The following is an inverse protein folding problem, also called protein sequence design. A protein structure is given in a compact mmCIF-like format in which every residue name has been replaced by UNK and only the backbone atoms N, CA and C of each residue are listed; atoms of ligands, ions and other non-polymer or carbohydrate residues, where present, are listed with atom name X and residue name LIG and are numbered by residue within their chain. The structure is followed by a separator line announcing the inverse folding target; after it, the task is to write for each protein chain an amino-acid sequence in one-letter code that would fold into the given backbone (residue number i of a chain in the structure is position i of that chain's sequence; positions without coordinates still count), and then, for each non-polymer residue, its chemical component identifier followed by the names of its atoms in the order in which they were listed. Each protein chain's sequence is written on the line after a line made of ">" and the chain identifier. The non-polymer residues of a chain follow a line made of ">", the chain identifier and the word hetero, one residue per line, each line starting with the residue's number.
data_IF_318583940946
#
_entry.id   IF_318583940946
#
_cell.length_a   1.000
_cell.length_b   1.000
_cell.length_c   1.000
_cell.angle_alpha   90.00
_cell.angle_beta   90.00
_cell.angle_gamma   90.00
#
_symmetry.space_group_name_H-M   'P 1'
#
loop_
_entity.id
_entity.type
_entity.pdbx_description
1 polymer ?
#
# COMPACT_ATOMS: atom_id res chain seq x y z
N UNK A 1 15.32 8.22 11.16
CA UNK A 1 14.57 8.63 9.59
C UNK A 1 16.15 9.28 9.01
N UNK A 2 16.64 8.69 8.13
CA UNK A 2 17.81 9.36 7.14
C UNK A 2 16.79 10.75 6.57
N UNK A 3 17.89 11.28 5.93
CA UNK A 3 17.69 12.42 4.69
C UNK A 3 16.31 11.57 3.57
N UNK A 4 16.82 10.85 3.36
CA UNK A 4 16.28 9.66 2.41
C UNK A 4 14.84 9.41 2.76
N UNK A 5 14.53 9.17 4.00
CA UNK A 5 13.17 8.50 4.73
C UNK A 5 12.83 9.88 4.66
N UNK A 6 12.99 11.03 4.94
CA UNK A 6 12.44 12.22 4.93
C UNK A 6 11.88 12.39 3.76
N UNK A 7 12.28 12.62 3.03
CA UNK A 7 11.83 12.56 1.34
C UNK A 7 10.95 11.70 0.86
N UNK A 8 11.10 10.42 1.10
CA UNK A 8 10.21 9.46 1.10
C UNK A 8 8.66 9.87 1.37
N UNK A 9 8.81 10.27 2.67
CA UNK A 9 7.18 11.01 3.62
C UNK A 9 6.97 11.67 2.62
N UNK A 10 7.24 12.73 1.96
CA UNK A 10 6.56 13.46 1.21
C UNK A 10 6.04 13.07 -0.16
N UNK A 11 5.89 11.83 -0.32
CA UNK A 11 5.44 10.85 -1.44
C UNK A 11 4.02 10.35 -1.12
N UNK A 12 2.84 10.41 -1.65
CA UNK A 12 1.59 9.94 -2.00
C UNK A 12 1.31 8.84 -3.23
N UNK A 13 1.56 7.37 -3.15
CA UNK A 13 1.52 6.93 -4.31
C UNK A 13 0.48 6.01 -4.75
N UNK A 14 0.07 5.49 -5.15
CA UNK A 14 -0.65 4.49 -6.00
C UNK A 14 0.30 3.09 -6.62
N UNK A 15 -0.58 2.14 -6.29
CA UNK A 15 -0.26 0.70 -6.13
C UNK A 15 -1.13 -0.24 -6.76
N UNK A 16 -0.94 -1.12 -7.94
CA UNK A 16 -2.06 -2.52 -7.73
C UNK A 16 -1.86 -3.56 -7.06
N UNK A 17 -3.42 -4.06 -7.12
CA UNK A 17 -3.52 -4.96 -6.54
C UNK A 17 -4.43 -4.60 -4.74
N UNK A 18 -4.52 -6.25 -4.19
CA UNK A 18 -5.27 -6.05 -2.67
C UNK A 18 -4.51 -6.78 -1.58
N UNK A 19 -3.15 -6.72 -1.93
CA UNK A 19 -2.34 -7.76 -0.67
C UNK A 19 -0.51 -7.07 -0.83
N UNK A 20 -0.20 -6.76 -0.07
CA UNK A 20 1.62 -6.84 -0.04
C UNK A 20 2.09 -7.90 0.02
N UNK A 21 2.89 -8.69 -0.94
CA UNK A 21 3.58 -9.49 -0.89
C UNK A 21 5.58 -9.08 -0.86
N UNK A 22 6.04 -9.88 0.23
CA UNK A 22 7.38 -9.77 -0.02
C UNK A 22 8.26 -9.58 -1.18
N UNK A 23 7.90 -9.72 -2.53
CA UNK A 23 8.76 -9.69 -3.78
C UNK A 23 7.95 -8.31 -4.56
N UNK A 24 6.96 -7.82 -4.07
CA UNK A 24 5.87 -6.82 -4.95
C UNK A 24 6.46 -5.55 -4.55
N UNK A 25 6.27 -4.81 -5.41
CA UNK A 25 6.88 -2.86 -5.70
C UNK A 25 6.05 -2.73 -4.64
N UNK A 26 4.97 -2.69 -3.80
CA UNK A 26 4.51 -2.04 -2.76
C UNK A 26 5.30 -2.45 -1.34
N UNK A 27 5.66 -3.62 -1.40
CA UNK A 27 7.11 -4.30 0.03
C UNK A 27 7.89 -2.67 -0.20
N UNK A 28 8.62 -2.87 -1.34
CA UNK A 28 9.82 -1.88 -1.57
C UNK A 28 9.46 -0.19 -1.43
N UNK A 29 7.79 0.12 -1.34
CA UNK A 29 7.68 1.21 -1.40
C UNK A 29 7.47 1.56 0.51
N UNK A 30 7.08 0.38 1.29
CA UNK A 30 6.89 0.61 2.53
C UNK A 30 8.46 0.61 3.22
N UNK A 31 9.14 -0.01 3.16
CA UNK A 31 10.13 -0.99 3.67
C UNK A 31 11.53 -0.03 3.40
N UNK A 32 11.87 0.36 2.18
CA UNK A 32 13.07 0.88 1.85
C UNK A 32 12.91 1.94 1.40
N UNK A 33 12.00 2.46 0.79
CA UNK A 33 11.71 3.80 0.40
C UNK A 33 10.91 5.15 1.68
N UNK A 34 9.57 3.95 2.13
CA UNK A 34 9.54 4.89 3.04
C UNK A 34 8.33 5.87 2.47
N UNK A 35 7.56 5.79 2.00
CA UNK A 35 6.53 6.87 1.57
C UNK A 35 5.65 7.05 2.53
N UNK A 36 5.18 8.14 2.74
CA UNK A 36 4.11 9.26 3.27
C UNK A 36 2.56 8.29 3.19
N UNK A 37 2.25 7.89 1.80
CA UNK A 37 1.19 7.14 2.04
C UNK A 37 0.88 6.61 0.57
N UNK A 38 0.02 6.11 0.75
CA UNK A 38 -0.91 5.07 -0.77
C UNK A 38 -2.32 5.76 -0.86
N UNK A 39 -2.33 5.58 -1.96
CA UNK A 39 -4.40 5.84 -2.55
C UNK A 39 -4.35 5.17 -3.01
N UNK A 40 -5.63 4.57 -2.42
CA UNK A 40 -6.47 3.30 -2.41
C UNK A 40 -7.49 3.29 -3.38
N UNK A 41 -7.39 2.40 -4.26
CA UNK A 41 -8.69 3.10 -5.73
C UNK A 41 -8.92 1.19 -6.17
N UNK A 42 -10.78 1.62 -6.74
CA UNK A 42 -10.76 0.19 -7.16
C UNK A 42 -10.10 0.36 -8.39
N UNK A 43 -9.55 1.22 -9.29
CA UNK A 43 -9.28 0.58 -10.90
C UNK A 43 -8.10 -0.02 -10.61
N UNK A 44 -7.17 0.36 -9.68
CA UNK A 44 -6.04 -0.27 -8.92
C UNK A 44 -6.59 -1.89 -8.72
N UNK A 45 -7.37 -1.99 -8.22
CA UNK A 45 -8.05 -3.76 -7.53
C UNK A 45 -7.64 -3.59 -6.06
N UNK A 46 -7.76 -2.38 -5.34
CA UNK A 46 -7.40 -2.11 -4.19
C UNK A 46 -8.35 -2.18 -3.41
N UNK A 47 -9.61 -2.52 -3.70
CA UNK A 47 -10.76 -2.51 -3.19
C UNK A 47 -11.95 -3.15 -4.44
N UNK A 48 -12.11 -4.42 -3.53
CA UNK A 48 -13.14 -5.41 -4.89
C UNK A 48 -13.89 -6.04 -4.24
N UNK A 49 -15.03 -5.50 -4.81
CA UNK A 49 -16.57 -5.99 -4.21
C UNK A 49 -16.95 -7.55 -5.13
N UNK A 50 -16.01 -7.66 -6.10
CA UNK A 50 -17.02 -9.00 -6.64
C UNK A 50 -16.48 -10.10 -5.81
N UNK A 51 -15.45 -10.36 -4.59
CA UNK A 51 -15.13 -12.15 -4.54
C UNK A 51 -15.06 -11.89 -3.05
N UNK A 52 -16.21 -11.16 -2.02
CA UNK A 52 -16.44 -11.48 -0.87
C UNK A 52 -16.87 -10.62 -0.08
N UNK A 53 -16.05 -9.96 1.06
CA UNK A 53 -16.39 -9.31 1.99
C UNK A 53 -15.11 -7.61 1.86
N UNK A 54 -16.07 -7.11 1.18
CA UNK A 54 -15.07 -5.90 0.79
C UNK A 54 -14.21 -5.19 1.71
N UNK A 55 -14.97 -4.35 3.02
CA UNK A 55 -14.56 -4.09 4.45
C UNK A 55 -13.14 -4.66 4.94
N UNK A 56 -13.72 -6.40 5.14
CA UNK A 56 -12.61 -7.00 5.55
C UNK A 56 -11.29 -7.25 5.04
N UNK A 57 -11.06 -7.13 3.59
CA UNK A 57 -10.34 -7.23 2.50
C UNK A 57 -9.35 -5.97 2.54
N UNK A 58 -10.20 -4.49 2.73
CA UNK A 58 -9.35 -3.68 3.05
C UNK A 58 -9.00 -3.15 3.93
N UNK A 59 -9.17 -3.52 5.39
CA UNK A 59 -8.87 -3.69 6.63
C UNK A 59 -7.36 -4.60 6.27
N UNK A 60 -7.66 -6.00 6.36
CA UNK A 60 -6.19 -6.58 5.83
C UNK A 60 -5.48 -5.58 4.72
N UNK A 61 -5.65 -4.95 4.09
CA UNK A 61 -4.85 -4.44 3.08
C UNK A 61 -4.20 -3.60 3.81
N UNK A 62 -4.76 -2.53 4.45
CA UNK A 62 -4.31 -1.36 4.85
C UNK A 62 -3.57 -2.13 6.40
N UNK A 63 -3.55 -2.74 6.78
CA UNK A 63 -2.95 -3.49 7.75
C UNK A 63 -1.29 -4.05 7.45
N UNK A 64 -1.41 -4.74 6.16
CA UNK A 64 -0.55 -5.13 5.61
C UNK A 64 0.73 -4.32 5.12
N UNK A 65 0.11 -2.61 5.16
CA UNK A 65 0.79 -1.41 4.51
C UNK A 65 1.41 -1.04 5.93
N UNK A 66 0.78 -1.51 6.80
CA UNK A 66 1.53 -0.43 8.40
C UNK A 66 2.40 -1.43 8.86
N UNK A 67 2.49 -2.88 8.45
CA UNK A 67 3.51 -3.51 9.47
C UNK A 67 4.51 -3.17 8.71
#
# INVERSE_FOLDING_TARGET
>A
MSPADRVGQLFIVEFPGDRVLSNDMAYDLVREIRVGGFVLTAANGNIRNDRGNTPEQVARLTNQLQA
#
